data_IF_861907013011
#
_entry.id   IF_861907013011
#
_cell.length_a   1.000
_cell.length_b   1.000
_cell.length_c   1.000
_cell.angle_alpha   90.00
_cell.angle_beta   90.00
_cell.angle_gamma   90.00
#
_symmetry.space_group_name_H-M   'P 1'
#
loop_
_entity.id
_entity.type
_entity.pdbx_description
1 polymer ?
#
# COMPACT_ATOMS: atom_id res chain seq x y z
N UNK A 1 -8.26 10.41 12.46
CA UNK A 1 -7.10 10.72 12.37
C UNK A 1 -5.79 9.87 12.35
N UNK A 2 -5.10 9.77 10.76
CA UNK A 2 -4.57 8.69 10.62
C UNK A 2 -3.12 9.43 11.21
N UNK A 3 -2.23 8.69 11.88
CA UNK A 3 -1.40 8.98 12.54
C UNK A 3 0.04 8.76 11.34
N UNK A 4 0.57 9.93 10.85
CA UNK A 4 1.67 9.84 9.82
C UNK A 4 3.19 9.79 10.55
N UNK A 5 3.80 8.56 10.41
CA UNK A 5 5.05 8.03 11.45
C UNK A 5 6.30 9.29 10.81
N UNK A 6 7.46 9.81 12.06
CA UNK A 6 7.78 11.27 11.58
C UNK A 6 9.41 10.61 10.64
N UNK A 7 9.47 10.89 9.72
CA UNK A 7 10.18 11.23 8.84
C UNK A 7 10.63 11.97 7.72
N UNK A 8 11.81 13.42 7.60
CA UNK A 8 11.60 13.96 7.11
C UNK A 8 11.32 14.47 5.55
N UNK A 9 11.86 16.05 5.61
CA UNK A 9 11.36 17.03 4.26
C UNK A 9 11.16 16.31 2.93
N UNK A 10 10.00 16.55 2.55
CA UNK A 10 9.71 16.62 0.88
C UNK A 10 8.05 17.50 1.12
N UNK A 11 7.80 18.90 0.62
CA UNK A 11 6.73 19.64 0.63
C UNK A 11 5.55 19.34 1.57
N UNK A 12 5.52 20.38 2.49
CA UNK A 12 4.16 20.56 3.28
C UNK A 12 2.73 20.82 2.22
N UNK A 13 2.50 20.23 1.20
CA UNK A 13 0.99 20.74 0.50
C UNK A 13 0.23 19.80 1.18
N UNK A 14 -0.88 20.64 2.24
CA UNK A 14 -1.92 20.41 2.55
C UNK A 14 -2.56 19.24 2.38
N UNK A 15 -2.44 18.26 3.27
CA UNK A 15 -3.36 17.26 2.29
C UNK A 15 -5.12 16.89 2.57
N UNK A 16 -5.29 18.10 3.38
CA UNK A 16 -6.75 18.53 4.49
C UNK A 16 -7.73 19.40 3.27
N UNK A 17 -6.84 20.13 2.51
CA UNK A 17 -7.82 21.06 1.31
C UNK A 17 -8.61 20.31 0.01
N UNK A 18 -7.66 19.67 0.05
CA UNK A 18 -8.52 18.53 -0.84
C UNK A 18 -9.83 17.90 -1.31
N UNK A 19 -10.93 18.25 -1.41
CA UNK A 19 -11.93 17.81 -1.50
C UNK A 19 -12.03 16.64 -2.29
N UNK A 20 -13.07 15.74 -1.59
CA UNK A 20 -13.41 13.90 -2.38
C UNK A 20 -14.78 14.43 -2.38
N UNK A 21 -14.80 14.00 -3.92
CA UNK A 21 -16.67 13.79 -4.32
C UNK A 21 -16.87 12.22 -3.37
N UNK A 22 -18.25 12.38 -2.80
CA UNK A 22 -18.68 11.12 -2.06
C UNK A 22 -18.77 10.62 -1.65
N UNK A 23 -19.58 10.07 -0.87
CA UNK A 23 -19.68 9.92 0.93
C UNK A 23 -18.89 8.24 0.84
N UNK A 24 -18.07 8.28 2.05
CA UNK A 24 -16.72 6.86 2.00
C UNK A 24 -16.49 6.59 3.86
N UNK A 25 -15.94 5.74 4.13
CA UNK A 25 -15.73 5.64 5.66
C UNK A 25 -14.14 6.78 5.61
N UNK A 26 -13.84 6.76 6.65
CA UNK A 26 -13.08 8.09 6.74
C UNK A 26 -11.80 7.43 6.39
N UNK A 27 -11.18 6.54 6.55
CA UNK A 27 -10.19 5.58 5.50
C UNK A 27 -10.10 5.72 4.31
N UNK A 28 -10.99 5.56 3.92
CA UNK A 28 -11.30 5.09 1.96
C UNK A 28 -11.04 6.48 1.62
N UNK A 29 -11.80 7.76 2.53
CA UNK A 29 -11.76 8.86 2.57
C UNK A 29 -10.01 9.47 2.16
N UNK A 30 -9.68 9.41 2.87
CA UNK A 30 -7.98 9.48 3.27
C UNK A 30 -7.30 8.99 2.13
N UNK A 31 -7.43 7.59 1.87
CA UNK A 31 -6.77 7.25 0.69
C UNK A 31 -6.85 7.95 -0.61
N UNK A 32 -8.36 8.13 -1.05
CA UNK A 32 -8.46 9.08 -2.04
C UNK A 32 -7.74 10.36 -1.94
N UNK A 33 -8.17 11.06 -0.88
CA UNK A 33 -7.50 12.60 -0.77
C UNK A 33 -6.39 12.43 -1.05
N UNK A 34 -5.35 11.55 -0.42
CA UNK A 34 -4.40 11.26 -0.51
C UNK A 34 -3.55 10.99 -1.86
N UNK A 35 -3.95 10.38 -2.66
CA UNK A 35 -4.15 9.78 -4.40
C UNK A 35 -5.02 11.26 -4.79
N UNK A 36 -5.38 12.15 -4.93
CA UNK A 36 -5.59 13.51 -5.67
C UNK A 36 -4.65 14.39 -4.84
N UNK A 37 -4.07 14.32 -3.93
CA UNK A 37 -2.92 15.42 -3.13
C UNK A 37 -1.57 15.24 -4.31
N UNK A 38 -1.06 13.74 -4.50
CA UNK A 38 0.14 13.33 -4.53
C UNK A 38 -0.27 13.57 -6.52
N UNK A 39 -1.12 13.53 -7.30
CA UNK A 39 -1.82 13.57 -8.20
C UNK A 39 -1.81 15.41 -8.99
N UNK A 40 -1.87 16.09 -8.45
CA UNK A 40 -2.57 17.62 -8.24
C UNK A 40 -0.82 18.19 -8.21
N UNK A 41 -0.23 17.51 -7.06
CA UNK A 41 1.16 17.72 -6.93
C UNK A 41 2.50 17.26 -8.11
N UNK A 42 1.93 16.22 -8.54
CA UNK A 42 2.57 15.78 -9.75
C UNK A 42 1.33 14.68 -11.04
N UNK A 43 1.29 15.39 -11.95
CA UNK A 43 0.04 14.57 -12.72
C UNK A 43 0.66 13.66 -13.64
N UNK A 44 1.93 13.46 -13.81
CA UNK A 44 2.72 12.36 -14.04
C UNK A 44 2.92 11.27 -13.21
N UNK A 45 2.93 11.57 -12.14
CA UNK A 45 3.26 10.22 -10.85
C UNK A 45 2.00 8.78 -10.85
N UNK A 46 2.79 8.13 -10.39
CA UNK A 46 2.18 6.59 -10.58
C UNK A 46 2.27 6.33 -9.33
N UNK A 47 0.61 5.15 -9.10
CA UNK A 47 0.69 4.81 -7.89
C UNK A 47 0.71 3.39 -7.73
N UNK A 48 0.91 2.40 -6.64
CA UNK A 48 0.47 1.12 -6.60
C UNK A 48 -0.57 1.32 -5.63
N UNK A 49 -1.31 0.71 -5.15
CA UNK A 49 -2.22 0.33 -3.83
C UNK A 49 -2.37 -1.24 -4.22
N UNK A 50 -2.25 -0.93 -2.34
CA UNK A 50 -2.41 -2.92 -2.24
C UNK A 50 -2.99 -2.99 -0.84
N UNK A 51 -3.94 -4.46 -1.05
CA UNK A 51 -4.80 -4.54 0.07
C UNK A 51 -4.83 -6.30 0.29
N UNK A 52 -5.03 -6.58 1.45
CA UNK A 52 -4.90 -7.87 1.48
C UNK A 52 -6.68 -7.93 0.80
N UNK A 53 -7.74 -7.36 1.19
CA UNK A 53 -9.04 -7.57 0.88
C UNK A 53 -9.62 -6.61 -0.62
N UNK A 54 -10.13 -7.83 -1.35
CA UNK A 54 -9.86 -7.64 -3.07
C UNK A 54 -11.52 -6.85 -2.53
N UNK A 55 -12.63 -6.10 -1.38
CA UNK A 55 -13.78 -5.69 -1.74
C UNK A 55 -13.49 -4.29 -1.43
N UNK A 56 -12.34 -3.79 -0.47
CA UNK A 56 -11.87 -2.63 -0.26
C UNK A 56 -10.81 -2.29 -1.79
N UNK A 57 -10.63 -2.97 -2.32
CA UNK A 57 -10.12 -2.39 -4.00
C UNK A 57 -11.23 -2.43 -4.96
N UNK A 58 -12.35 -3.05 -4.67
CA UNK A 58 -13.30 -2.89 -5.57
C UNK A 58 -14.16 -1.24 -4.89
N UNK A 59 -14.18 -1.02 -3.44
CA UNK A 59 -14.37 0.37 -3.26
C UNK A 59 -14.05 1.00 -3.43
N UNK A 60 -12.43 0.95 -3.38
CA UNK A 60 -11.60 2.28 -4.12
C UNK A 60 -11.60 2.36 -5.54
N UNK A 61 -11.95 1.41 -6.05
CA UNK A 61 -12.06 1.55 -7.42
C UNK A 61 -13.70 2.25 -7.62
N UNK A 62 -14.00 2.23 -7.17
CA UNK A 62 -15.47 3.05 -7.41
C UNK A 62 -15.43 4.75 -6.99
N UNK A 63 -14.78 4.87 -6.04
CA UNK A 63 -14.14 6.32 -5.22
C UNK A 63 -13.21 6.73 -5.81
N UNK A 64 -12.38 6.16 -6.31
CA UNK A 64 -11.70 7.11 -7.66
C UNK A 64 -11.99 7.40 -8.83
N UNK A 65 -12.92 6.34 -9.57
CA UNK A 65 -13.80 6.69 -10.54
C UNK A 65 -14.81 8.13 -10.37
N UNK A 66 -15.46 8.21 -9.31
CA UNK A 66 -16.48 9.08 -8.78
C UNK A 66 -15.49 10.58 -8.29
N UNK A 67 -14.18 10.72 -8.45
CA UNK A 67 -13.50 11.64 -8.22
C UNK A 67 -12.10 11.61 -9.94
N UNK A 68 -12.62 11.10 -10.60
CA UNK A 68 -11.74 11.37 -11.86
C UNK A 68 -10.66 10.76 -12.06
N UNK A 69 -10.08 10.00 -10.55
CA UNK A 69 -8.84 9.45 -11.08
C UNK A 69 -8.55 8.13 -12.29
N UNK A 70 -8.12 8.19 -13.09
CA UNK A 70 -7.85 6.88 -13.67
C UNK A 70 -6.83 5.69 -12.69
N UNK A 71 -7.14 4.71 -13.02
CA UNK A 71 -6.94 3.64 -12.11
C UNK A 71 -6.72 1.95 -13.09
N UNK A 72 -6.42 1.34 -12.72
CA UNK A 72 -6.41 -0.19 -13.37
C UNK A 72 -6.47 -1.03 -12.13
N UNK A 73 -7.40 -1.87 -11.68
CA UNK A 73 -7.53 -2.86 -10.79
C UNK A 73 -7.18 -4.48 -11.54
N UNK A 74 -6.17 -5.23 -11.07
CA UNK A 74 -6.15 -6.85 -11.31
C UNK A 74 -6.79 -7.05 -9.89
N UNK A 75 -8.04 -7.42 -10.56
CA UNK A 75 -8.77 -8.32 -9.90
C UNK A 75 -8.49 -9.70 -9.95
N UNK A 76 -7.35 -9.75 -10.34
CA UNK A 76 -6.61 -11.76 -10.88
C UNK A 76 -5.53 -11.66 -11.59
N UNK A 77 -5.35 -13.17 -11.56
CA UNK A 77 -4.19 -13.35 -12.61
C UNK A 77 -4.62 -12.77 -14.28
N UNK A 78 -6.42 -13.18 -14.36
CA UNK A 78 -6.23 -13.23 -15.39
C UNK A 78 -6.56 -11.72 -16.19
N UNK A 79 -6.93 -10.90 -15.39
CA UNK A 79 -6.95 -8.98 -15.29
C UNK A 79 -5.54 -8.60 -15.31
N UNK A 80 -4.37 -9.46 -14.96
CA UNK A 80 -3.38 -8.27 -14.25
C UNK A 80 -2.51 -7.98 -16.12
N UNK A 81 -2.44 -8.74 -16.62
CA UNK A 81 -1.61 -8.33 -18.15
C UNK A 81 -2.15 -6.99 -18.36
N UNK A 82 -3.73 -7.23 -18.28
CA UNK A 82 -4.10 -6.00 -19.41
C UNK A 82 -3.94 -4.71 -18.13
N UNK A 83 -4.20 -4.76 -17.34
CA UNK A 83 -4.10 -3.84 -16.15
C UNK A 83 -2.20 -3.09 -15.98
N UNK A 84 -1.60 -4.08 -16.42
CA UNK A 84 -0.05 -3.80 -16.57
C UNK A 84 0.27 -2.51 -17.75
N UNK A 85 -0.61 -3.02 -18.65
CA UNK A 85 -0.44 -2.46 -20.21
C UNK A 85 -1.24 -1.41 -19.73
N UNK A 86 -2.33 -1.37 -19.31
CA UNK A 86 -2.80 0.32 -19.10
C UNK A 86 -2.12 1.12 -18.14
N UNK A 87 -1.05 0.47 -16.84
CA UNK A 87 -0.38 1.35 -15.87
C UNK A 87 0.80 1.79 -16.86
N UNK A 88 1.49 0.88 -17.77
CA UNK A 88 2.65 1.01 -18.41
C UNK A 88 2.50 2.47 -19.12
N UNK A 89 1.22 2.62 -19.69
CA UNK A 89 0.90 3.34 -20.96
C UNK A 89 1.34 2.67 -21.96
N UNK A 90 1.29 1.28 -22.03
CA UNK A 90 1.66 0.54 -23.74
C UNK A 90 0.44 0.27 -24.06
N UNK A 91 -0.90 0.70 -24.18
CA UNK A 91 -2.20 0.76 -24.40
C UNK A 91 -2.31 1.91 -24.97
N UNK A 92 -2.48 1.89 -27.14
CA UNK A 92 -2.70 2.90 -27.82
C UNK A 92 -3.56 3.59 -27.80
N UNK A 93 -5.03 3.00 -27.42
CA UNK A 93 -6.45 3.32 -27.40
C UNK A 93 -6.72 4.12 -26.11
N UNK A 94 -5.95 4.11 -25.11
CA UNK A 94 -6.69 4.72 -23.56
C UNK A 94 -5.71 5.80 -23.26
N UNK A 95 -5.58 6.58 -22.44
CA UNK A 95 -4.80 7.30 -21.41
C UNK A 95 -4.61 6.41 -20.59
N UNK A 96 -3.07 6.47 -19.92
CA UNK A 96 -2.78 5.71 -19.41
C UNK A 96 -3.47 5.76 -17.64
N UNK A 97 -3.26 4.70 -17.07
CA UNK A 97 -3.91 4.59 -15.46
C UNK A 97 -3.03 5.03 -14.27
N UNK A 98 -3.44 6.35 -13.92
CA UNK A 98 -2.06 6.97 -13.21
C UNK A 98 -1.64 5.89 -11.74
N UNK A 99 -3.32 5.18 -11.19
CA UNK A 99 -3.30 4.42 -9.99
C UNK A 99 -3.81 2.64 -10.81
N UNK A 100 -2.02 2.23 -10.01
CA UNK A 100 -2.54 0.24 -9.91
C UNK A 100 -3.05 -0.48 -8.89
N UNK A 101 -3.95 -0.63 -8.49
CA UNK A 101 -4.37 -1.44 -7.59
C UNK A 101 -4.04 -3.08 -7.65
N UNK A 102 -3.74 -3.33 -6.70
CA UNK A 102 -3.37 -5.43 -6.66
C UNK A 102 -3.36 -5.64 -5.55
N UNK A 103 -4.04 -6.98 -5.25
CA UNK A 103 -4.15 -7.41 -3.88
C UNK A 103 -2.78 -8.03 -3.55
N UNK A 104 -2.83 -8.06 -2.56
CA UNK A 104 -1.01 -8.67 -1.51
C UNK A 104 -0.84 -9.64 -2.05
N UNK A 105 -1.66 -10.34 -1.96
CA UNK A 105 -1.31 -11.77 -2.63
C UNK A 105 -0.75 -11.89 -4.00
N UNK A 106 -1.46 -10.98 -4.70
CA UNK A 106 -1.06 -10.97 -6.23
C UNK A 106 0.40 -10.28 -6.39
N UNK A 107 0.82 -9.13 -5.67
CA UNK A 107 1.98 -8.29 -5.64
C UNK A 107 3.06 -9.45 -5.39
N UNK A 108 3.24 -10.74 -4.77
CA UNK A 108 4.61 -11.72 -5.05
C UNK A 108 4.57 -12.36 -6.29
N UNK A 109 4.35 -11.74 -7.72
CA UNK A 109 4.43 -12.67 -8.30
C UNK A 109 6.01 -11.95 -9.39
N UNK A 110 6.71 -11.36 -9.08
CA UNK A 110 8.17 -11.08 -9.69
C UNK A 110 8.13 -9.55 -10.01
N UNK A 111 6.91 -8.86 -10.36
CA UNK A 111 6.37 -8.15 -11.13
C UNK A 111 7.43 -6.63 -11.15
N UNK A 112 8.00 -5.83 -11.90
CA UNK A 112 8.69 -4.75 -12.21
C UNK A 112 7.54 -3.82 -12.77
N UNK A 113 7.66 -2.48 -11.59
CA UNK A 113 7.19 -1.71 -11.54
C UNK A 113 7.54 -0.23 -11.10
N UNK A 114 8.72 0.03 -11.64
CA UNK A 114 9.75 1.07 -11.62
C UNK A 114 9.10 2.73 -12.35
N UNK A 115 7.73 2.11 -12.81
CA UNK A 115 6.78 3.46 -13.24
C UNK A 115 6.43 4.41 -12.12
N UNK A 116 6.27 3.46 -10.89
CA UNK A 116 5.39 3.69 -9.94
C UNK A 116 6.57 4.62 -9.11
N UNK A 117 6.43 5.77 -8.32
CA UNK A 117 6.76 6.47 -7.13
C UNK A 117 6.30 6.41 -6.08
N UNK A 118 4.58 6.52 -5.85
CA UNK A 118 4.40 6.01 -4.20
C UNK A 118 3.81 4.44 -4.42
N UNK A 119 3.55 3.98 -3.44
CA UNK A 119 3.33 2.79 -2.52
C UNK A 119 2.10 3.55 -1.65
N UNK A 120 1.10 2.61 -1.47
CA UNK A 120 0.08 2.81 -0.80
C UNK A 120 -0.34 1.27 -0.23
N UNK A 121 -0.36 1.28 0.76
CA UNK A 121 -0.97 0.35 1.75
C UNK A 121 -2.37 0.93 2.50
N UNK A 122 -3.08 -0.01 2.55
CA UNK A 122 -4.86 0.37 3.08
C UNK A 122 -4.80 0.00 4.15
N UNK A 123 -4.22 -1.06 4.51
CA UNK A 123 -3.78 -1.42 5.96
C UNK A 123 -2.76 -2.03 5.96
N UNK A 124 -2.43 -2.28 7.67
CA UNK A 124 -1.11 -2.47 8.13
C UNK A 124 -1.11 -4.34 7.49
N UNK A 125 -0.14 -4.63 7.55
CA UNK A 125 0.21 -5.99 6.83
C UNK A 125 1.14 -6.68 8.06
N UNK A 126 1.03 -7.73 8.71
CA UNK A 126 1.26 -8.18 10.01
C UNK A 126 3.09 -9.09 9.77
N UNK A 127 3.10 -9.51 8.29
CA UNK A 127 4.22 -9.87 7.90
C UNK A 127 4.89 -9.04 7.28
N UNK A 128 6.07 -8.19 7.90
CA UNK A 128 6.61 -6.82 7.13
C UNK A 128 7.47 -7.31 5.49
N UNK A 129 7.61 -9.13 5.48
CA UNK A 129 7.95 -9.33 4.46
C UNK A 129 7.65 -9.03 2.82
N UNK A 130 6.09 -9.18 2.84
CA UNK A 130 4.88 -8.68 2.13
C UNK A 130 5.14 -7.28 1.75
N UNK A 131 5.46 -6.62 2.65
CA UNK A 131 5.77 -4.87 2.63
C UNK A 131 6.88 -5.12 2.08
N UNK A 132 8.03 -5.26 2.33
CA UNK A 132 9.03 -5.17 1.81
C UNK A 132 9.21 -6.07 0.39
N UNK A 133 8.73 -6.82 0.09
CA UNK A 133 8.41 -7.41 -1.30
C UNK A 133 7.45 -6.35 -2.35
N UNK A 134 6.74 -5.56 -1.34
CA UNK A 134 5.75 -4.39 -2.06
C UNK A 134 6.72 -3.09 -3.06
N UNK A 135 7.26 -3.19 -2.19
CA UNK A 135 8.43 -2.28 -1.90
C UNK A 135 9.66 -2.34 -3.02
N UNK A 136 9.99 -3.32 -2.70
CA UNK A 136 11.24 -3.83 -3.80
C UNK A 136 11.04 -4.31 -5.29
N UNK A 137 9.82 -3.70 -5.52
CA UNK A 137 8.64 -4.20 -6.79
C UNK A 137 9.13 -2.70 -7.74
N UNK A 138 8.90 -1.63 -6.69
CA UNK A 138 9.16 0.11 -7.32
C UNK A 138 10.80 0.70 -6.84
N UNK A 139 11.27 0.25 -5.80
CA UNK A 139 12.44 0.71 -5.59
C UNK A 139 13.54 -0.94 -5.97
N UNK A 140 13.46 -0.66 -7.12
CA UNK A 140 15.08 -1.58 -7.01
C UNK A 140 15.34 -0.94 -8.61
N UNK A 141 16.44 -2.26 -8.93
CA UNK A 141 17.27 -1.21 -9.95
C UNK A 141 16.41 -0.71 -11.22
N UNK A 142 16.89 0.33 -11.80
CA UNK A 142 16.62 0.62 -13.23
C UNK A 142 15.22 2.23 -12.66
N UNK A 143 14.72 1.93 -11.74
CA UNK A 143 14.38 3.38 -10.27
C UNK A 143 15.19 4.36 -10.57
N UNK A 144 14.58 5.91 -10.81
CA UNK A 144 15.78 6.70 -11.12
C UNK A 144 14.76 7.73 -10.42
N UNK A 145 13.92 7.91 -9.86
CA UNK A 145 12.77 8.86 -9.03
C UNK A 145 12.67 8.35 -7.10
N UNK A 146 12.71 9.00 -6.26
CA UNK A 146 12.48 9.15 -5.08
C UNK A 146 11.19 8.07 -5.20
N UNK A 147 10.99 7.37 -4.04
CA UNK A 147 10.03 6.13 -3.65
C UNK A 147 9.36 6.74 -2.26
N UNK A 148 8.32 6.52 -1.97
CA UNK A 148 7.49 7.24 -0.94
C UNK A 148 6.62 5.84 -0.78
N UNK A 149 6.37 5.72 0.45
CA UNK A 149 5.38 4.59 1.44
C UNK A 149 4.73 5.20 2.12
N UNK A 150 3.01 5.03 2.17
CA UNK A 150 2.04 5.72 2.95
C UNK A 150 1.05 4.74 3.35
N UNK A 151 1.67 4.62 4.46
CA UNK A 151 0.77 3.55 5.37
C UNK A 151 -0.68 4.11 6.02
N UNK A 152 -1.67 3.91 5.55
CA UNK A 152 -3.45 3.80 6.46
C UNK A 152 -3.26 3.31 7.78
N UNK A 153 -3.35 3.31 8.73
CA UNK A 153 -3.65 3.18 9.81
C UNK A 153 -4.60 3.97 11.05
N UNK A 154 -5.34 3.08 10.71
CA UNK A 154 -6.30 4.20 12.07
C UNK A 154 -6.47 3.93 13.89
N UNK A 155 -6.00 5.00 14.44
CA UNK A 155 -5.16 5.15 15.73
C UNK A 155 -6.15 5.03 16.97
N UNK A 156 -5.84 4.34 17.58
CA UNK A 156 -6.90 3.72 18.78
C UNK A 156 -7.78 2.24 18.12
N UNK A 157 -7.45 1.73 17.35
CA UNK A 157 -7.99 0.42 16.77
C UNK A 157 -7.54 -0.70 16.33
N UNK A 158 -7.34 -1.79 16.26
CA UNK A 158 -6.77 -3.17 16.01
C UNK A 158 -5.70 -2.63 14.88
N UNK A 159 -5.78 -2.10 13.81
CA UNK A 159 -5.21 -1.74 12.95
C UNK A 159 -3.84 -1.33 13.35
N UNK A 160 -3.62 -0.14 14.85
CA UNK A 160 -2.66 0.14 14.92
C UNK A 160 -1.62 -0.78 15.94
N UNK A 161 -2.04 -1.36 16.86
CA UNK A 161 -1.45 -2.64 17.33
C UNK A 161 -1.17 -3.79 16.43
N UNK A 162 -1.61 -4.12 15.18
CA UNK A 162 -1.13 -5.23 14.03
C UNK A 162 -0.24 -4.12 13.47
N UNK A 163 -0.10 -3.32 13.66
CA UNK A 163 1.52 -2.32 13.18
C UNK A 163 2.21 -2.34 14.05
N UNK A 164 2.00 -1.90 15.53
CA UNK A 164 3.31 -1.75 16.20
C UNK A 164 3.66 -3.32 16.65
N UNK A 165 2.76 -4.42 16.30
CA UNK A 165 3.10 -5.92 16.08
C UNK A 165 3.96 -6.36 14.96
N UNK A 166 3.92 -5.91 13.99
CA UNK A 166 4.64 -6.26 13.02
C UNK A 166 5.92 -6.04 12.60
N UNK A 167 6.21 -4.04 13.44
CA UNK A 167 7.25 -3.30 13.71
C UNK A 167 7.89 -3.97 14.79
N UNK A 168 7.76 -4.47 15.77
CA UNK A 168 8.37 -5.46 16.43
C UNK A 168 8.90 -6.65 16.00
N UNK A 169 8.13 -6.99 15.32
CA UNK A 169 8.60 -8.89 14.43
C UNK A 169 9.85 -8.51 13.65
N UNK A 170 9.80 -6.75 13.08
CA UNK A 170 10.49 -6.70 12.07
C UNK A 170 11.76 -6.18 12.50
N UNK A 171 11.92 -5.51 13.79
CA UNK A 171 13.22 -5.66 14.86
C UNK A 171 13.90 -7.41 15.28
N UNK A 172 12.83 -7.88 15.87
CA UNK A 172 13.64 -9.34 16.34
C UNK A 172 13.78 -9.87 15.09
N UNK A 173 13.61 -10.01 14.18
CA UNK A 173 13.43 -11.24 12.70
C UNK A 173 14.42 -10.42 11.78
N UNK A 174 14.96 -8.68 12.28
CA UNK A 174 16.22 -8.03 11.22
C UNK A 174 15.48 -8.70 9.74
N UNK A 175 14.10 -7.89 9.52
CA UNK A 175 13.63 -7.62 8.14
C UNK A 175 13.95 -6.10 7.99
N UNK A 176 14.08 -5.42 8.77
CA UNK A 176 14.49 -3.73 8.34
C UNK A 176 15.90 -3.96 8.61
N UNK A 177 17.55 -3.90 7.64
CA UNK A 177 18.29 -2.96 8.64
C UNK A 177 19.51 -4.57 7.81
N UNK A 178 20.04 -5.65 7.30
CA UNK A 178 20.48 -6.17 7.34
C UNK A 178 20.91 -7.13 5.81
N UNK A 179 21.40 -6.37 5.01
CA UNK A 179 22.01 -7.56 3.62
C UNK A 179 22.47 -8.79 3.83
N UNK A 180 21.73 -9.57 3.81
CA UNK A 180 22.82 -10.89 3.90
C UNK A 180 22.09 -11.96 5.46
N UNK A 181 20.71 -11.64 5.84
CA UNK A 181 20.31 -12.25 6.47
C UNK A 181 19.53 -13.84 5.99
N UNK A 182 20.49 -14.86 6.27
CA UNK A 182 19.43 -16.27 5.36
C UNK A 182 18.00 -16.63 6.59
N UNK A 183 17.37 -16.26 6.31
CA UNK A 183 15.85 -16.72 6.28
C UNK A 183 15.58 -18.13 6.52
N UNK A 184 15.39 -19.05 7.67
CA UNK A 184 14.81 -20.28 7.80
C UNK A 184 13.38 -19.83 7.28
N UNK A 185 12.63 -21.44 6.63
CA UNK A 185 11.39 -21.38 6.59
C UNK A 185 10.51 -21.30 7.63
N UNK A 186 11.28 -21.55 8.76
CA UNK A 186 10.55 -21.54 9.75
C UNK A 186 10.23 -19.97 10.60
N UNK A 187 11.46 -19.29 10.85
CA UNK A 187 11.44 -17.90 10.86
C UNK A 187 10.64 -16.98 10.65
N UNK A 188 10.41 -17.30 9.15
CA UNK A 188 8.96 -16.67 7.80
C UNK A 188 7.88 -17.26 8.40
N UNK A 189 7.83 -18.49 8.67
CA UNK A 189 6.59 -18.96 9.04
C UNK A 189 5.87 -18.37 10.57
N UNK A 190 6.71 -18.31 11.75
CA UNK A 190 6.55 -17.67 13.11
C UNK A 190 6.29 -16.33 12.94
N UNK A 191 6.82 -15.35 12.16
CA UNK A 191 6.58 -14.20 11.84
C UNK A 191 5.22 -13.56 11.24
N UNK A 192 4.82 -14.67 10.51
CA UNK A 192 3.59 -14.45 9.72
C UNK A 192 2.08 -14.93 10.44
N UNK A 193 2.41 -15.58 11.61
CA UNK A 193 1.83 -16.51 12.49
C UNK A 193 1.30 -15.63 13.76
N UNK A 194 -0.25 -15.90 13.69
CA UNK A 194 -0.54 -14.88 15.32
C UNK A 194 -0.70 -16.14 16.50
N UNK A 195 0.30 -15.96 17.56
CA UNK A 195 -0.55 -16.79 18.83
C UNK A 195 -1.68 -16.20 19.71
N UNK A 196 -1.86 -17.27 20.32
CA UNK A 196 -2.66 -16.67 20.84
C UNK A 196 -2.95 -15.89 21.90
N UNK A 197 -1.69 -15.48 22.43
CA UNK A 197 -0.87 -14.21 23.06
C UNK A 197 -1.10 -13.35 22.93
N UNK A 198 -0.79 -12.79 21.06
CA UNK A 198 -1.10 -11.85 20.17
C UNK A 198 -2.43 -11.69 19.84
N UNK A 199 -3.40 -13.00 19.43
CA UNK A 199 -4.72 -11.92 19.60
C UNK A 199 -5.33 -11.59 20.79
N UNK A 200 -4.75 -12.33 22.08
CA UNK A 200 -5.80 -11.43 23.34
C UNK A 200 -5.35 -10.09 23.09
N UNK A 201 -3.62 -9.86 23.08
CA UNK A 201 -3.31 -8.30 23.30
C UNK A 201 -3.56 -7.42 22.38
N UNK A 202 -3.88 -7.82 21.25
CA UNK A 202 -4.77 -7.36 19.89
C UNK A 202 -5.94 -6.80 20.49
N UNK A 203 -6.92 -7.67 21.52
CA UNK A 203 -8.50 -7.32 21.56
C UNK A 203 -8.81 -7.27 22.88
N UNK A 204 -7.70 -6.75 23.80
CA UNK A 204 -7.57 -6.45 25.30
C UNK A 204 -8.40 -5.21 25.54
N UNK A 205 -9.04 -4.27 23.78
CA UNK A 205 -9.45 -2.92 24.45
C UNK A 205 -11.28 -2.91 24.15
N UNK A 206 -11.38 -4.41 23.52
CA UNK A 206 -13.08 -4.71 24.19
C UNK A 206 -13.50 -5.11 25.22
N UNK A 207 -12.96 -5.02 26.34
CA UNK A 207 -13.24 -5.45 27.76
C UNK A 207 -13.57 -3.89 28.44
#
# INVERSE_FOLDING_TARGET
AAIAPEGRDGSSFDSDEVAVEGSYGSKLEAVVRRTKSILLADPKAKLLVFSEWQDVLELLSSALSENGVRHAFAKGRPAMAKALRHFKGKCAVEMSASVLMLPVKLGANGLNLVEAQHVILIEPLLDPAKEAQAFGRVDRIGQTKQTYVHRFIVSKTVEERVYQLAQQRSREYGVIGAPGASRSKEGVREMSSLTVGDVRDLLQQYK
#
